data_IF_227041971253
#
_entry.id   IF_227041971253
#
_cell.length_a   1.000
_cell.length_b   1.000
_cell.length_c   1.000
_cell.angle_alpha   90.00
_cell.angle_beta   90.00
_cell.angle_gamma   90.00
#
_symmetry.space_group_name_H-M   'P 1'
#
loop_
_entity.id
_entity.type
_entity.pdbx_description
1 polymer ?
#
# COMPACT_ATOMS: atom_id res chain seq x y z
N UNK A 1 12.81 -25.22 11.07
CA UNK A 1 11.96 -24.74 11.93
C UNK A 1 10.93 -23.72 11.28
N UNK A 2 9.53 -23.99 11.97
CA UNK A 2 8.76 -23.11 11.62
C UNK A 2 7.74 -21.89 12.26
N UNK A 3 7.71 -21.09 12.56
CA UNK A 3 6.74 -19.88 13.43
C UNK A 3 5.42 -19.64 12.86
N UNK A 4 4.53 -19.44 13.11
CA UNK A 4 3.72 -18.54 12.89
C UNK A 4 3.30 -17.36 13.84
N UNK A 5 2.73 -15.91 13.09
CA UNK A 5 3.19 -14.91 13.32
C UNK A 5 1.67 -14.40 13.23
N UNK A 6 1.83 -13.87 14.77
CA UNK A 6 1.10 -12.97 15.28
C UNK A 6 1.24 -11.66 15.74
N UNK A 7 0.17 -10.93 16.17
CA UNK A 7 0.64 -9.06 16.67
C UNK A 7 1.61 -9.23 17.36
N UNK A 8 1.03 -10.06 18.62
CA UNK A 8 1.90 -9.79 19.86
C UNK A 8 2.66 -10.96 20.26
N UNK A 9 2.17 -12.70 20.35
CA UNK A 9 3.11 -13.81 20.35
C UNK A 9 3.19 -14.83 19.17
N UNK A 10 3.99 -14.53 18.61
CA UNK A 10 4.26 -15.55 17.67
C UNK A 10 4.30 -17.09 18.69
N UNK A 11 4.20 -18.25 17.49
CA UNK A 11 4.15 -19.90 17.81
C UNK A 11 5.60 -20.24 17.23
N UNK A 12 5.97 -20.67 18.18
CA UNK A 12 7.42 -21.98 16.93
C UNK A 12 7.45 -22.97 17.27
N UNK A 13 7.98 -24.21 16.46
CA UNK A 13 7.97 -25.27 16.64
C UNK A 13 9.02 -25.43 16.16
N UNK A 14 10.37 -26.46 16.27
CA UNK A 14 11.53 -26.75 15.85
C UNK A 14 11.09 -28.51 15.52
N UNK A 15 11.58 -28.63 13.95
CA UNK A 15 11.81 -29.92 13.33
C UNK A 15 12.96 -30.45 12.94
N UNK A 16 13.12 -31.19 12.72
CA UNK A 16 14.26 -32.33 12.42
C UNK A 16 14.52 -31.93 11.03
N UNK A 17 15.38 -32.65 9.91
CA UNK A 17 15.78 -32.53 8.42
C UNK A 17 14.89 -33.96 8.12
N UNK A 18 13.97 -34.87 9.08
CA UNK A 18 13.33 -35.91 8.68
C UNK A 18 12.02 -35.66 8.66
N UNK A 19 11.48 -34.59 9.37
CA UNK A 19 10.41 -34.10 9.88
C UNK A 19 9.46 -34.37 11.62
N UNK A 20 10.50 -35.14 12.17
CA UNK A 20 10.26 -35.16 13.56
C UNK A 20 10.42 -34.18 14.33
N UNK A 21 9.32 -33.73 15.34
CA UNK A 21 9.25 -32.35 15.95
C UNK A 21 10.47 -32.85 17.12
N UNK A 22 11.62 -31.95 17.31
CA UNK A 22 12.41 -31.60 18.08
C UNK A 22 12.07 -31.00 19.49
N UNK A 23 11.19 -30.21 19.48
CA UNK A 23 10.46 -29.32 20.38
C UNK A 23 9.23 -28.72 19.82
N UNK A 24 8.07 -29.06 21.23
CA UNK A 24 6.56 -28.67 20.90
C UNK A 24 6.50 -27.33 20.85
N UNK A 25 5.41 -27.08 20.35
CA UNK A 25 5.09 -25.50 19.89
C UNK A 25 5.35 -24.63 21.70
N UNK A 26 6.03 -23.57 20.97
CA UNK A 26 6.54 -22.26 22.44
C UNK A 26 5.66 -21.11 21.53
N UNK A 27 5.50 -20.33 22.42
CA UNK A 27 5.54 -18.74 22.49
C UNK A 27 6.74 -18.17 22.28
N UNK A 28 6.67 -17.30 21.42
CA UNK A 28 7.79 -16.39 21.21
C UNK A 28 7.19 -14.61 21.48
N UNK A 29 7.33 -13.88 22.30
CA UNK A 29 6.81 -12.46 22.56
C UNK A 29 7.09 -11.51 20.98
N UNK A 30 6.40 -10.70 20.96
CA UNK A 30 7.20 -9.61 19.66
C UNK A 30 7.95 -8.36 20.59
N UNK A 31 8.73 -8.87 20.86
CA UNK A 31 10.09 -7.74 22.31
C UNK A 31 11.23 -8.03 22.02
N UNK A 32 12.15 -7.11 21.82
CA UNK A 32 13.85 -7.41 22.06
C UNK A 32 14.41 -8.68 23.24
N UNK A 33 13.70 -8.60 24.71
CA UNK A 33 13.90 -9.67 24.90
C UNK A 33 13.29 -11.29 24.50
N UNK A 34 12.26 -10.97 24.10
CA UNK A 34 11.42 -12.17 23.22
C UNK A 34 11.80 -12.70 22.29
N UNK A 35 12.79 -11.66 21.75
CA UNK A 35 13.86 -12.38 20.53
C UNK A 35 14.94 -13.24 20.79
N UNK A 36 15.43 -12.40 21.66
CA UNK A 36 16.78 -13.18 22.39
C UNK A 36 16.39 -14.30 23.35
N UNK A 37 15.31 -14.23 23.98
CA UNK A 37 15.28 -15.73 24.51
C UNK A 37 15.15 -16.71 23.64
N UNK A 38 14.69 -16.39 22.84
CA UNK A 38 13.98 -17.17 21.56
C UNK A 38 15.33 -17.56 20.54
N UNK A 39 16.07 -16.29 20.99
CA UNK A 39 17.68 -16.82 19.88
C UNK A 39 18.48 -17.88 20.69
N UNK A 40 18.61 -17.73 21.66
CA UNK A 40 18.76 -18.66 23.29
C UNK A 40 18.21 -19.80 22.88
N UNK A 41 16.78 -19.96 22.80
CA UNK A 41 16.49 -21.38 22.85
C UNK A 41 16.96 -22.36 21.46
N UNK A 42 17.14 -21.38 20.56
CA UNK A 42 17.58 -21.66 18.78
C UNK A 42 18.82 -22.30 18.91
N UNK A 43 19.68 -21.97 19.77
CA UNK A 43 21.21 -22.08 20.14
C UNK A 43 21.16 -23.58 20.69
N UNK A 44 20.44 -23.52 22.52
CA UNK A 44 20.20 -25.04 22.86
C UNK A 44 20.09 -25.74 22.33
N UNK A 45 18.80 -25.65 21.42
CA UNK A 45 18.35 -26.82 20.70
C UNK A 45 19.12 -27.58 19.45
N UNK A 46 20.17 -26.41 18.93
CA UNK A 46 20.70 -26.80 18.20
C UNK A 46 21.93 -27.36 18.60
N UNK A 47 22.59 -27.37 19.58
CA UNK A 47 23.63 -27.60 20.77
C UNK A 47 22.83 -29.33 20.91
N UNK A 48 22.01 -29.19 21.15
CA UNK A 48 21.38 -30.55 22.39
C UNK A 48 20.90 -31.68 21.30
N UNK A 49 20.90 -31.41 20.10
CA UNK A 49 20.68 -32.12 18.91
C UNK A 49 21.44 -32.29 17.35
N UNK A 50 22.84 -31.88 17.89
CA UNK A 50 24.20 -31.73 16.95
C UNK A 50 23.84 -31.27 15.72
N UNK A 51 22.86 -30.31 15.86
CA UNK A 51 22.71 -29.29 14.20
C UNK A 51 23.86 -28.18 14.41
N UNK A 52 23.94 -28.01 12.73
CA UNK A 52 24.98 -27.09 12.75
C UNK A 52 24.17 -25.92 12.08
N UNK A 53 23.35 -26.18 11.63
CA UNK A 53 22.32 -25.03 11.05
C UNK A 53 20.84 -25.18 11.07
N UNK A 54 20.30 -23.57 10.68
CA UNK A 54 18.83 -23.86 11.32
C UNK A 54 18.43 -22.75 10.34
N UNK A 55 16.93 -23.03 9.51
CA UNK A 55 16.23 -21.99 9.05
C UNK A 55 14.97 -22.00 9.36
N UNK A 56 14.17 -20.87 9.52
CA UNK A 56 13.24 -20.19 10.14
C UNK A 56 12.49 -19.96 9.21
N UNK A 57 11.25 -20.64 8.80
CA UNK A 57 9.71 -20.71 7.97
C UNK A 57 9.15 -19.85 8.80
N UNK A 58 8.29 -18.78 8.00
CA UNK A 58 6.75 -18.26 8.78
C UNK A 58 6.32 -18.30 7.57
N UNK A 59 4.99 -18.02 7.94
CA UNK A 59 3.88 -17.58 7.21
C UNK A 59 3.29 -16.09 7.08
N UNK A 60 3.45 -15.37 6.54
CA UNK A 60 4.00 -13.57 6.51
C UNK A 60 2.45 -13.37 6.59
N UNK A 61 1.81 -12.78 7.84
CA UNK A 61 1.09 -11.90 8.24
C UNK A 61 0.68 -10.66 8.75
N UNK A 62 0.66 -10.10 7.36
CA UNK A 62 0.85 -8.53 7.65
C UNK A 62 2.25 -8.23 8.00
N UNK A 63 2.16 -7.25 8.55
CA UNK A 63 4.05 -6.72 9.01
C UNK A 63 4.87 -6.84 10.11
N UNK A 64 4.34 -7.34 10.56
CA UNK A 64 4.89 -8.34 12.00
C UNK A 64 5.79 -8.98 11.91
N UNK A 65 6.13 -10.22 10.94
CA UNK A 65 7.67 -10.48 10.69
C UNK A 65 8.58 -9.93 10.50
N UNK A 66 8.51 -8.61 10.27
CA UNK A 66 9.32 -7.88 9.77
C UNK A 66 10.38 -7.54 10.70
N UNK A 67 10.16 -7.58 11.97
CA UNK A 67 10.94 -7.46 13.54
C UNK A 67 12.02 -8.56 13.36
N UNK A 68 11.15 -9.90 12.87
CA UNK A 68 11.99 -10.56 13.63
C UNK A 68 12.75 -11.10 12.04
N UNK A 69 12.86 -10.84 11.12
CA UNK A 69 13.33 -10.82 10.11
C UNK A 69 14.78 -10.32 10.17
N UNK A 70 14.70 -8.85 10.54
CA UNK A 70 15.60 -7.50 10.72
C UNK A 70 16.12 -8.80 11.95
N UNK A 71 15.94 -8.87 12.86
CA UNK A 71 16.90 -9.83 14.50
C UNK A 71 17.60 -10.89 13.84
N UNK A 72 16.97 -11.87 12.95
CA UNK A 72 17.32 -12.95 12.56
C UNK A 72 18.83 -12.66 11.32
N UNK A 73 18.43 -12.02 10.51
CA UNK A 73 19.22 -11.47 9.33
C UNK A 73 20.73 -10.90 10.27
N UNK A 74 20.58 -10.05 10.94
CA UNK A 74 21.59 -10.08 11.83
C UNK A 74 22.38 -11.13 13.00
N UNK A 75 21.99 -12.01 13.09
CA UNK A 75 22.53 -13.27 13.35
C UNK A 75 22.64 -14.21 12.70
N UNK A 76 22.70 -13.91 11.26
CA UNK A 76 23.05 -14.96 9.86
C UNK A 76 22.34 -16.14 10.00
N UNK A 77 20.53 -16.37 10.93
CA UNK A 77 20.27 -16.99 10.69
C UNK A 77 19.24 -16.94 8.85
N UNK A 78 19.03 -17.73 7.97
CA UNK A 78 18.28 -17.48 7.41
C UNK A 78 16.55 -17.98 7.61
N UNK A 79 15.53 -16.73 7.28
CA UNK A 79 14.19 -16.81 7.28
C UNK A 79 13.73 -17.01 6.14
N UNK A 80 12.68 -18.03 6.12
CA UNK A 80 12.32 -18.30 4.42
C UNK A 80 10.40 -18.05 4.61
N UNK A 81 9.91 -18.10 3.59
CA UNK A 81 8.26 -17.67 4.16
C UNK A 81 7.90 -19.09 2.56
N UNK A 82 6.62 -19.16 3.31
CA UNK A 82 6.00 -19.90 2.96
C UNK A 82 4.21 -19.52 2.09
N UNK A 83 4.07 -19.94 0.99
CA UNK A 83 2.74 -19.73 0.54
C UNK A 83 1.39 -20.10 1.68
N UNK A 84 0.75 -18.68 2.47
CA UNK A 84 -0.33 -19.02 2.95
C UNK A 84 -1.56 -20.12 2.02
N UNK A 85 -1.47 -19.84 0.92
CA UNK A 85 -2.56 -20.37 0.21
C UNK A 85 -1.94 -22.23 0.34
N UNK A 86 -0.58 -22.74 0.78
CA UNK A 86 -0.26 -23.85 0.52
C UNK A 86 -0.69 -24.02 2.22
N UNK A 87 -0.07 -23.67 3.06
CA UNK A 87 -0.53 -23.69 4.22
C UNK A 87 -1.62 -23.89 4.51
N UNK A 88 -2.53 -23.21 4.52
CA UNK A 88 -4.09 -23.66 4.40
C UNK A 88 -4.55 -25.08 3.80
N UNK A 89 -4.04 -24.90 2.45
CA UNK A 89 -4.21 -26.86 1.95
C UNK A 89 -3.52 -28.05 2.12
N UNK A 90 -2.26 -27.49 3.20
CA UNK A 90 -1.40 -28.71 3.77
C UNK A 90 -2.31 -28.69 5.42
N UNK A 91 -3.38 -28.08 6.19
CA UNK A 91 -3.90 -27.86 7.21
C UNK A 91 -5.28 -28.84 6.70
N UNK A 92 -5.98 -29.03 5.76
CA UNK A 92 -6.49 -29.44 5.15
C UNK A 92 -6.35 -30.86 5.06
N UNK A 93 -5.16 -31.47 4.78
CA UNK A 93 -4.22 -32.74 4.51
C UNK A 93 -4.22 -33.32 5.46
N UNK A 94 -3.83 -32.82 6.53
CA UNK A 94 -3.16 -33.28 7.82
C UNK A 94 -3.93 -33.66 9.09
N UNK A 95 -5.12 -32.59 8.75
CA UNK A 95 -6.53 -31.99 9.68
C UNK A 95 -7.50 -31.97 8.97
N UNK A 96 -7.86 -33.39 8.73
CA UNK A 96 -9.56 -33.71 7.90
C UNK A 96 -10.78 -32.87 8.76
N UNK A 97 -10.33 -31.57 9.38
CA UNK A 97 -11.20 -30.90 10.38
C UNK A 97 -10.67 -29.38 10.46
N UNK A 98 -11.12 -28.42 9.97
CA UNK A 98 -11.07 -27.27 10.56
C UNK A 98 -10.78 -26.38 11.54
N UNK A 99 -10.14 -26.59 12.28
CA UNK A 99 -9.65 -26.20 13.50
C UNK A 99 -8.67 -25.27 14.05
N UNK A 100 -9.09 -23.70 14.54
CA UNK A 100 -7.54 -23.26 14.28
C UNK A 100 -6.84 -23.22 15.67
N UNK A 101 -5.63 -24.06 15.53
CA UNK A 101 -4.70 -24.12 16.32
C UNK A 101 -3.13 -23.13 16.02
N UNK A 102 -2.74 -22.31 16.44
CA UNK A 102 -2.01 -21.35 16.25
C UNK A 102 -0.25 -22.60 16.83
N UNK A 103 -0.37 -23.51 17.26
CA UNK A 103 0.14 -24.08 17.72
C UNK A 103 0.58 -25.22 16.02
N UNK A 104 -0.54 -25.81 15.70
CA UNK A 104 -0.27 -26.60 14.33
C UNK A 104 0.29 -25.83 13.28
N UNK A 105 -0.06 -24.38 13.15
CA UNK A 105 0.60 -23.56 12.30
C UNK A 105 1.75 -23.79 11.93
N UNK A 106 2.59 -23.51 13.22
CA UNK A 106 4.17 -23.29 12.99
C UNK A 106 4.55 -24.96 12.64
N UNK A 107 4.08 -26.17 12.76
CA UNK A 107 4.23 -27.39 12.65
C UNK A 107 4.20 -27.22 11.15
N UNK A 108 3.07 -26.98 10.44
CA UNK A 108 3.12 -27.59 9.09
C UNK A 108 3.44 -26.48 8.71
N UNK A 109 4.32 -25.37 8.85
CA UNK A 109 4.94 -24.14 7.99
C UNK A 109 6.49 -24.88 8.27
N UNK A 110 7.16 -25.74 9.60
CA UNK A 110 8.27 -26.31 9.49
C UNK A 110 8.10 -27.56 8.21
N UNK A 111 7.15 -28.12 8.21
CA UNK A 111 7.16 -29.54 7.61
C UNK A 111 7.43 -28.65 6.20
N UNK A 112 6.68 -27.60 5.31
CA UNK A 112 6.94 -27.49 4.43
C UNK A 112 8.09 -26.97 4.12
N UNK A 113 8.63 -26.34 4.79
CA UNK A 113 10.44 -25.37 5.18
C UNK A 113 11.02 -27.09 4.36
N UNK A 114 11.02 -28.09 5.51
CA UNK A 114 11.87 -29.45 5.34
C UNK A 114 11.35 -29.70 4.01
N UNK A 115 10.05 -29.73 3.25
CA UNK A 115 10.18 -30.40 1.98
C UNK A 115 10.04 -29.48 0.46
N UNK A 116 11.22 -28.01 0.94
CA UNK A 116 11.51 -27.19 0.27
C UNK A 116 10.59 -26.08 -0.05
N UNK A 117 9.47 -26.15 0.08
CA UNK A 117 8.06 -25.53 -0.58
C UNK A 117 8.02 -23.83 0.08
N UNK A 118 9.50 -23.46 0.07
CA UNK A 118 9.63 -21.85 0.71
C UNK A 118 9.89 -21.10 -0.44
N UNK A 119 10.12 -19.80 -0.21
CA UNK A 119 10.73 -18.57 -0.98
C UNK A 119 11.42 -17.96 0.18
N UNK A 120 12.58 -17.39 -0.35
CA UNK A 120 13.73 -16.24 0.51
C UNK A 120 12.75 -14.95 -0.04
N UNK A 121 12.36 -14.19 1.24
CA UNK A 121 11.83 -12.67 1.33
C UNK A 121 12.61 -11.71 0.58
N UNK A 122 12.78 -10.54 -0.08
CA UNK A 122 13.98 -9.53 0.07
C UNK A 122 13.54 -8.73 1.28
N UNK A 123 14.34 -9.01 2.09
CA UNK A 123 14.65 -7.72 3.26
C UNK A 123 14.96 -6.57 2.96
N UNK A 124 14.28 -5.82 2.68
CA UNK A 124 14.96 -4.07 2.26
C UNK A 124 15.89 -3.40 3.20
N UNK A 125 16.70 -2.63 2.17
CA UNK A 125 17.59 -2.12 3.26
C UNK A 125 18.28 -0.88 2.56
N UNK A 126 18.77 -0.06 3.33
CA UNK A 126 19.08 1.70 2.93
C UNK A 126 17.96 2.35 2.13
N UNK A 127 18.01 2.80 0.87
CA UNK A 127 17.89 3.51 0.08
C UNK A 127 16.50 2.51 -0.38
N UNK A 128 16.34 1.40 -0.81
CA UNK A 128 15.38 0.50 -1.13
C UNK A 128 13.89 0.26 0.19
N UNK A 129 14.59 0.38 1.23
CA UNK A 129 13.30 0.42 2.36
C UNK A 129 12.82 1.60 2.74
N UNK A 130 13.63 2.70 2.04
CA UNK A 130 12.97 4.47 2.48
C UNK A 130 11.84 4.59 0.76
N UNK A 131 12.71 4.12 -0.06
CA UNK A 131 11.14 4.04 -1.24
C UNK A 131 10.43 3.27 -0.97
N UNK A 132 10.54 1.73 -0.53
CA UNK A 132 9.43 1.13 -0.46
C UNK A 132 8.11 1.84 0.76
N UNK A 133 8.32 2.21 2.07
CA UNK A 133 7.97 2.81 3.17
C UNK A 133 7.58 3.91 2.47
N UNK A 134 8.02 4.91 1.81
CA UNK A 134 7.38 6.64 1.15
C UNK A 134 6.35 6.13 0.44
N UNK A 135 6.74 5.20 -1.14
CA UNK A 135 5.64 4.95 -1.84
C UNK A 135 4.97 4.18 -1.28
N UNK A 136 4.46 3.83 -0.24
CA UNK A 136 3.27 2.85 0.68
C UNK A 136 2.82 4.31 1.15
N UNK A 137 3.91 4.81 1.83
CA UNK A 137 2.63 6.08 2.93
C UNK A 137 2.24 7.00 1.62
N UNK A 138 2.66 7.54 0.91
CA UNK A 138 2.06 8.17 -0.62
C UNK A 138 0.78 7.20 -1.27
N UNK A 139 1.09 6.21 -1.18
CA UNK A 139 -0.25 5.78 -1.88
C UNK A 139 -1.39 5.68 -0.73
N UNK A 140 -1.12 5.22 0.67
CA UNK A 140 -2.45 5.81 1.71
C UNK A 140 -2.91 7.33 1.34
N UNK A 141 -1.85 8.59 1.66
CA UNK A 141 -2.52 9.73 1.35
C UNK A 141 -3.16 9.69 -0.46
N UNK A 142 -2.84 9.00 -0.98
CA UNK A 142 -3.58 9.23 -2.15
C UNK A 142 -4.78 8.86 -1.69
N UNK A 143 -5.07 7.40 -1.43
CA UNK A 143 -6.29 6.68 -1.30
C UNK A 143 -7.30 7.90 -0.27
N UNK A 144 -6.62 8.33 0.91
CA UNK A 144 -7.11 9.07 1.38
C UNK A 144 -8.00 10.72 0.97
N UNK A 145 -7.10 11.31 0.50
CA UNK A 145 -7.59 12.42 -0.63
C UNK A 145 -8.57 12.03 -1.73
N UNK A 146 -8.76 10.83 -2.17
CA UNK A 146 -9.66 9.90 -2.95
C UNK A 146 -11.11 10.19 -1.71
N UNK A 147 -10.69 9.49 -0.58
CA UNK A 147 -12.18 9.54 0.22
C UNK A 147 -12.35 11.12 0.62
N UNK A 148 -11.61 11.70 0.71
CA UNK A 148 -12.31 13.17 0.57
C UNK A 148 -12.78 13.99 -0.13
N UNK A 149 -12.10 13.32 -1.66
CA UNK A 149 -12.61 13.93 -2.76
C UNK A 149 -14.37 13.55 -2.63
N UNK A 150 -14.74 12.34 -2.28
CA UNK A 150 -16.05 11.78 -2.37
C UNK A 150 -16.66 12.34 -0.86
N UNK A 151 -16.47 12.77 0.04
CA UNK A 151 -16.87 13.35 0.97
C UNK A 151 -17.56 15.15 0.24
N UNK A 152 -16.48 15.98 -0.48
CA UNK A 152 -16.91 16.89 -0.70
C UNK A 152 -18.15 16.48 -1.93
N UNK A 153 -17.94 15.43 -3.08
CA UNK A 153 -18.92 15.37 -4.34
C UNK A 153 -20.23 15.37 -3.51
N UNK A 154 -20.76 14.17 -2.13
CA UNK A 154 -21.38 14.50 -1.45
C UNK A 154 -22.16 15.59 -0.74
N UNK A 155 -21.04 16.36 0.26
CA UNK A 155 -21.67 17.66 0.33
C UNK A 155 -22.39 18.39 -0.75
N UNK A 156 -21.38 18.17 -2.00
CA UNK A 156 -22.10 19.51 -3.46
C UNK A 156 -23.64 18.79 -3.51
N UNK A 157 -23.28 17.45 -3.73
CA UNK A 157 -24.90 17.08 -4.34
C UNK A 157 -25.88 17.51 -3.71
N UNK A 158 -25.99 17.44 -2.07
CA UNK A 158 -27.10 17.77 -0.94
C UNK A 158 -26.92 19.40 -1.04
N UNK A 159 -26.16 20.27 -1.04
CA UNK A 159 -26.00 21.55 -0.93
C UNK A 159 -25.74 22.28 -2.47
N UNK A 160 -25.43 21.84 -3.10
CA UNK A 160 -25.10 22.67 -4.34
C UNK A 160 -24.99 21.82 -5.61
N UNK A 161 -26.03 21.04 -6.00
CA UNK A 161 -25.71 19.99 -6.94
C UNK A 161 -25.37 20.55 -8.48
N UNK A 162 -25.98 21.78 -8.86
CA UNK A 162 -25.69 22.18 -10.22
C UNK A 162 -23.89 22.65 -10.11
N UNK A 163 -23.22 22.61 -9.04
CA UNK A 163 -21.60 23.13 -9.46
C UNK A 163 -20.67 22.22 -10.13
N UNK A 164 -21.41 21.23 -10.54
CA UNK A 164 -20.26 20.29 -11.20
C UNK A 164 -20.61 20.76 -12.53
N UNK A 165 -21.89 21.17 -13.46
CA UNK A 165 -22.36 21.90 -14.60
C UNK A 165 -21.13 23.56 -14.67
N UNK A 166 -20.50 23.77 -13.85
CA UNK A 166 -19.58 24.90 -13.77
C UNK A 166 -17.68 24.08 -13.66
N UNK A 167 -17.61 23.35 -12.54
CA UNK A 167 -16.47 22.87 -12.18
C UNK A 167 -16.47 21.34 -12.11
N UNK A 168 -16.69 21.07 -13.15
CA UNK A 168 -16.33 19.18 -13.30
C UNK A 168 -15.12 18.27 -12.94
N UNK A 169 -14.35 19.23 -12.01
CA UNK A 169 -13.29 19.00 -11.58
C UNK A 169 -13.07 19.67 -9.91
N UNK A 170 -12.17 19.59 -9.11
CA UNK A 170 -11.63 20.43 -8.11
C UNK A 170 -10.36 21.11 -8.31
N UNK A 171 -10.73 22.16 -9.61
CA UNK A 171 -9.27 22.65 -9.52
C UNK A 171 -9.14 24.21 -8.96
N UNK A 172 -8.30 24.88 -8.74
CA UNK A 172 -7.75 26.17 -8.23
C UNK A 172 -9.26 26.63 -7.79
N UNK A 173 -10.09 27.56 -9.08
CA UNK A 173 -10.97 28.15 -8.67
C UNK A 173 -12.47 27.53 -8.13
N UNK A 174 -12.09 25.87 -8.56
CA UNK A 174 -13.76 25.21 -7.78
C UNK A 174 -13.33 25.28 -6.37
N UNK A 175 -12.54 24.85 -5.34
CA UNK A 175 -11.73 25.16 -3.98
C UNK A 175 -11.66 26.62 -3.45
N UNK A 176 -11.55 27.47 -4.53
CA UNK A 176 -11.80 28.73 -3.86
C UNK A 176 -13.08 29.35 -3.78
N UNK A 177 -13.85 28.47 -4.46
CA UNK A 177 -15.26 28.87 -4.36
C UNK A 177 -15.99 27.91 -3.24
N UNK A 178 -15.73 26.64 -3.11
CA UNK A 178 -15.89 26.22 -1.55
C UNK A 178 -15.41 27.14 -0.14
N UNK A 179 -14.39 27.45 -0.58
CA UNK A 179 -13.39 28.02 0.89
C UNK A 179 -14.57 29.29 0.94
N UNK A 180 -14.30 29.98 0.11
CA UNK A 180 -15.10 31.58 0.04
C UNK A 180 -17.31 31.23 0.07
N UNK A 181 -17.41 30.74 -0.60
CA UNK A 181 -18.83 31.36 -1.32
C UNK A 181 -19.57 29.44 -1.52
N UNK A 182 -19.61 28.49 -1.01
CA UNK A 182 -20.07 27.45 -0.97
C UNK A 182 -21.41 27.03 -1.10
N UNK A 183 -21.95 27.54 -0.69
CA UNK A 183 -23.78 27.61 -0.70
C UNK A 183 -24.62 28.52 -2.33
N UNK A 184 -25.18 27.93 -2.58
CA UNK A 184 -26.06 28.70 -3.66
C UNK A 184 -25.99 29.81 -2.99
N UNK A 185 -26.48 30.56 -1.46
CA UNK A 185 -27.17 31.49 -1.03
C UNK A 185 -25.80 32.74 -0.99
N UNK A 186 -24.88 32.23 -1.11
CA UNK A 186 -23.41 32.98 -0.92
C UNK A 186 -23.29 34.06 -1.95
N UNK A 187 -24.15 33.61 -3.15
CA UNK A 187 -23.75 34.17 -4.52
C UNK A 187 -24.82 35.10 -4.45
N UNK A 188 -26.16 34.87 -4.08
CA UNK A 188 -27.56 35.95 -3.93
C UNK A 188 -27.04 36.70 -4.25
N UNK A 189 -27.22 37.53 -5.17
CA UNK A 189 -27.34 39.69 -5.77
C UNK A 189 -25.93 39.49 -5.48
N UNK A 190 -25.13 39.07 -5.51
CA UNK A 190 -23.61 39.44 -5.79
C UNK A 190 -23.58 39.40 -7.56
N UNK A 191 -22.50 40.42 -7.66
CA UNK A 191 -21.83 40.67 -9.51
C UNK A 191 -20.75 39.85 -9.30
N UNK A 192 -20.24 39.56 -10.43
CA UNK A 192 -19.61 38.84 -11.09
C UNK A 192 -17.71 39.33 -10.66
N UNK A 193 -17.86 41.01 -10.79
CA UNK A 193 -16.53 41.56 -10.15
C UNK A 193 -16.23 41.44 -8.50
N UNK A 194 -17.66 41.91 -8.08
CA UNK A 194 -17.53 40.59 -6.37
C UNK A 194 -16.78 39.72 -5.80
N UNK A 195 -17.33 38.74 -6.71
CA UNK A 195 -16.75 37.40 -6.43
C UNK A 195 -15.76 36.98 -7.20
N UNK A 196 -15.16 37.66 -8.47
CA UNK A 196 -13.68 37.19 -8.31
C UNK A 196 -13.05 38.17 -7.60
N UNK A 197 -12.99 39.28 -6.68
CA UNK A 197 -12.45 39.81 -6.01
C UNK A 197 -12.15 39.20 -4.85
N UNK A 198 -12.97 38.19 -4.08
CA UNK A 198 -12.97 37.54 -2.91
C UNK A 198 -12.31 36.47 -3.60
N UNK A 199 -12.51 35.45 -4.21
CA UNK A 199 -11.35 34.68 -5.38
C UNK A 199 -9.68 34.54 -5.55
N UNK A 200 -9.42 35.99 -5.95
CA UNK A 200 -8.35 36.49 -5.75
C UNK A 200 -7.57 36.27 -4.24
N UNK A 201 -8.10 36.51 -3.73
CA UNK A 201 -7.50 36.26 -1.80
C UNK A 201 -7.18 35.17 -1.52
N UNK A 202 -7.66 33.73 -2.45
CA UNK A 202 -7.48 32.75 -1.71
C UNK A 202 -6.02 32.67 -2.32
N UNK A 203 -5.30 31.74 -1.70
CA UNK A 203 -3.99 31.40 -1.93
C UNK A 203 -3.64 30.53 -3.29
N UNK A 204 -2.83 30.92 -3.80
CA UNK A 204 -2.80 30.37 -5.55
C UNK A 204 -3.30 30.90 -6.27
N UNK A 205 -4.72 31.32 -6.56
CA UNK A 205 -5.31 31.27 -7.53
C UNK A 205 -5.36 33.27 -7.69
N UNK A 206 -4.46 33.70 -9.01
CA UNK A 206 -4.08 35.03 -9.10
C UNK A 206 -5.21 35.26 -10.53
N UNK A 207 -5.70 34.74 -11.28
CA UNK A 207 -6.68 34.86 -12.07
C UNK A 207 -7.79 34.53 -12.34
N UNK A 208 -8.74 34.49 -12.13
CA UNK A 208 -10.11 33.82 -11.51
C UNK A 208 -10.90 34.14 -12.85
N UNK A 209 -11.50 32.94 -13.46
CA UNK A 209 -11.89 33.11 -14.55
C UNK A 209 -13.65 34.03 -14.81
N UNK A 210 -13.54 35.09 -15.11
CA UNK A 210 -15.27 35.82 -15.00
C UNK A 210 -16.01 34.95 -16.04
N UNK A 211 -15.85 33.99 -17.24
CA UNK A 211 -16.98 33.28 -17.77
C UNK A 211 -17.54 32.07 -16.37
N UNK A 212 -16.79 31.39 -15.52
CA UNK A 212 -17.08 30.56 -14.72
C UNK A 212 -17.77 31.49 -13.69
N UNK A 213 -17.31 32.57 -13.10
CA UNK A 213 -18.25 33.58 -11.95
C UNK A 213 -19.49 33.50 -12.34
N UNK A 214 -19.58 34.34 -13.60
CA UNK A 214 -20.88 34.13 -14.01
C UNK A 214 -21.92 33.64 -14.15
N UNK A 215 -21.29 32.26 -14.71
CA UNK A 215 -22.03 30.82 -14.59
C UNK A 215 -22.39 30.44 -14.22
N UNK A 216 -21.69 30.55 -12.38
CA UNK A 216 -21.63 30.02 -11.28
C UNK A 216 -22.85 30.75 -10.49
N UNK A 217 -22.78 32.03 -10.94
CA UNK A 217 -24.26 33.06 -10.12
C UNK A 217 -25.35 32.49 -10.52
N UNK A 218 -25.38 32.27 -11.84
CA UNK A 218 -26.75 31.75 -12.88
C UNK A 218 -27.34 30.51 -12.41
N UNK A 219 -26.24 29.52 -12.13
CA UNK A 219 -26.79 28.33 -11.75
C UNK A 219 -27.00 27.96 -10.05
N UNK A 220 -25.99 29.28 -9.68
CA UNK A 220 -26.78 29.14 -7.76
C UNK A 220 -28.02 29.91 -8.04
N UNK A 221 -28.78 30.95 -8.67
CA UNK A 221 -30.06 31.07 -8.75
C UNK A 221 -30.87 30.50 -8.87
N UNK A 222 -31.25 29.33 -9.47
CA UNK A 222 -31.81 28.50 -9.48
C UNK A 222 -31.19 27.01 -8.88
N UNK A 223 -30.50 26.82 -8.01
CA UNK A 223 -29.79 26.04 -7.16
C UNK A 223 -31.58 25.01 -6.30
N UNK A 224 -31.24 23.95 -6.26
CA UNK A 224 -31.62 22.55 -5.80
C UNK A 224 -31.76 22.51 -4.56
N UNK A 225 -30.24 23.36 -4.05
CA UNK A 225 -29.95 22.75 -2.73
C UNK A 225 -30.23 22.91 -1.41
N UNK A 226 -29.98 21.79 -0.17
CA UNK A 226 -31.10 21.86 0.59
C UNK A 226 -30.28 23.27 1.87
N UNK A 227 -31.27 24.11 2.19
CA UNK A 227 -31.32 25.30 2.88
C UNK A 227 -31.23 25.42 4.18
N UNK A 228 -31.29 24.02 4.58
CA UNK A 228 -31.75 23.42 6.51
C UNK A 228 -30.01 23.26 6.45
N UNK A 229 -29.71 23.50 7.97
CA UNK A 229 -28.87 22.75 8.86
C UNK A 229 -27.08 23.49 8.04
N UNK A 230 -27.61 24.40 7.73
CA UNK A 230 -26.17 25.51 6.92
C UNK A 230 -25.18 25.84 7.70
N UNK A 231 -25.42 25.93 8.85
CA UNK A 231 -24.25 26.33 9.94
C UNK A 231 -23.09 25.40 9.84
N UNK A 232 -23.43 23.78 10.54
CA UNK A 232 -22.64 22.42 10.12
C UNK A 232 -22.26 22.31 9.03
N UNK A 233 -23.01 22.29 8.25
CA UNK A 233 -22.66 21.95 6.85
C UNK A 233 -21.61 23.25 6.16
N UNK A 234 -21.30 24.59 6.92
CA UNK A 234 -20.65 25.23 5.92
C UNK A 234 -19.48 24.68 7.18
N UNK A 235 -19.45 24.40 8.05
CA UNK A 235 -17.79 23.62 8.64
C UNK A 235 -17.86 22.48 8.58
N UNK A 236 -18.16 21.48 8.18
CA UNK A 236 -18.07 20.42 7.52
C UNK A 236 -17.35 20.70 5.89
N UNK A 237 -17.71 21.58 4.81
CA UNK A 237 -17.50 21.46 4.02
C UNK A 237 -15.83 22.74 4.30
N UNK A 238 -15.95 23.48 4.95
CA UNK A 238 -14.54 23.98 5.40
C UNK A 238 -13.28 23.15 5.66
N UNK A 239 -13.57 21.99 6.31
CA UNK A 239 -12.79 21.26 7.24
C UNK A 239 -12.36 19.76 5.67
N UNK A 240 -13.48 19.54 5.07
CA UNK A 240 -12.90 19.02 4.02
C UNK A 240 -11.79 19.66 3.34
N UNK A 241 -11.96 20.81 3.03
CA UNK A 241 -11.28 21.83 1.55
C UNK A 241 -9.87 22.00 2.72
N UNK A 242 -9.88 21.90 4.17
CA UNK A 242 -8.67 22.55 4.39
C UNK A 242 -7.84 21.04 4.47
N UNK A 243 -8.66 19.90 4.73
CA UNK A 243 -8.01 18.24 4.83
C UNK A 243 -7.61 18.05 3.25
N UNK A 244 -8.21 18.60 2.45
CA UNK A 244 -7.77 18.27 0.85
C UNK A 244 -6.21 19.02 0.31
N UNK A 245 -6.43 20.45 1.09
CA UNK A 245 -5.18 20.94 0.85
C UNK A 245 -3.66 20.64 1.73
N UNK A 246 -4.11 19.90 2.47
CA UNK A 246 -2.93 19.68 3.53
C UNK A 246 -2.57 18.09 2.76
N UNK A 247 -3.47 17.26 2.39
CA UNK A 247 -3.03 16.34 1.47
C UNK A 247 -2.51 16.40 0.28
N UNK A 248 -2.62 17.45 -0.39
CA UNK A 248 -2.32 17.41 -1.77
C UNK A 248 -0.53 18.29 -1.59
N UNK A 249 -0.58 18.84 -0.60
CA UNK A 249 0.80 19.46 -0.13
C UNK A 249 1.45 18.38 0.63
N UNK A 250 1.29 17.34 1.48
CA UNK A 250 2.05 16.35 1.93
C UNK A 250 1.84 15.17 0.71
N UNK A 251 1.00 15.25 -0.19
CA UNK A 251 1.80 14.18 -1.35
C UNK A 251 2.81 14.52 -1.95
N UNK A 252 2.60 15.90 -2.39
CA UNK A 252 3.50 16.58 -3.13
C UNK A 252 5.03 16.57 -2.48
N UNK A 253 5.16 16.81 -1.22
CA UNK A 253 6.00 17.00 -0.32
C UNK A 253 7.15 15.61 -0.34
N UNK A 254 6.16 14.48 -0.25
CA UNK A 254 6.87 13.18 -0.09
C UNK A 254 6.97 12.82 -1.89
N UNK A 255 6.84 12.90 -2.61
CA UNK A 255 7.02 13.02 -3.67
C UNK A 255 8.22 13.45 -4.47
N UNK A 256 8.41 14.65 -3.88
CA UNK A 256 9.51 15.27 -4.46
C UNK A 256 10.80 14.53 -3.67
N UNK A 257 10.29 14.46 -2.80
CA UNK A 257 11.26 13.61 -1.47
C UNK A 257 12.40 12.48 -2.18
N UNK A 258 10.99 11.31 -2.57
CA UNK A 258 11.48 10.26 -2.79
C UNK A 258 12.39 10.57 -4.34
N UNK A 259 11.91 11.24 -5.30
CA UNK A 259 12.43 11.82 -6.64
C UNK A 259 13.86 12.14 -5.76
N UNK A 260 14.09 13.22 -5.38
CA UNK A 260 15.57 13.45 -5.08
C UNK A 260 16.05 11.83 -4.68
N UNK A 261 15.65 11.29 -3.39
CA UNK A 261 15.92 10.01 -3.08
C UNK A 261 16.80 8.57 -4.58
N UNK A 262 15.67 8.62 -5.62
CA UNK A 262 16.08 7.82 -6.58
C UNK A 262 17.23 8.66 -7.64
N UNK A 263 17.19 9.82 -7.45
CA UNK A 263 17.98 10.98 -8.23
C UNK A 263 19.48 10.29 -8.60
N UNK A 264 20.00 9.69 -6.90
CA UNK A 264 21.18 9.66 -6.40
C UNK A 264 21.61 8.10 -7.09
N UNK A 265 20.70 7.18 -7.46
CA UNK A 265 20.79 5.99 -8.05
C UNK A 265 21.19 5.57 -9.49
N UNK A 266 22.08 4.88 -10.10
CA UNK A 266 22.54 4.78 -11.77
C UNK A 266 20.93 4.41 -12.05
N UNK A 267 20.14 3.41 -11.28
CA UNK A 267 18.98 2.96 -12.17
C UNK A 267 17.95 4.33 -12.50
N UNK A 268 17.93 5.34 -11.87
CA UNK A 268 17.36 6.80 -12.14
C UNK A 268 17.52 6.91 -13.26
N UNK A 269 19.12 7.06 -13.65
CA UNK A 269 19.91 7.35 -14.81
C UNK A 269 19.42 6.53 -16.25
N UNK A 270 19.14 5.59 -15.87
CA UNK A 270 18.75 4.90 -16.95
C UNK A 270 17.61 5.25 -17.57
N UNK A 271 16.61 4.75 -16.43
CA UNK A 271 15.25 4.89 -16.10
C UNK A 271 14.74 6.16 -16.72
N UNK A 272 15.39 7.38 -16.82
CA UNK A 272 15.05 8.41 -17.26
C UNK A 272 15.43 8.77 -18.51
N UNK A 273 16.21 7.92 -19.67
CA UNK A 273 16.58 8.11 -20.61
C UNK A 273 15.88 7.22 -21.26
N UNK A 274 14.75 6.69 -21.15
CA UNK A 274 13.53 6.32 -21.49
C UNK A 274 12.18 7.08 -22.00
N UNK A 275 11.31 7.00 -23.37
CA UNK A 275 10.61 8.12 -23.34
C UNK A 275 9.11 7.92 -22.99
N UNK A 276 8.83 8.51 -21.72
CA UNK A 276 7.37 8.38 -21.53
C UNK A 276 7.58 8.15 -20.15
N UNK A 277 8.94 7.66 -19.54
CA UNK A 277 8.60 7.22 -17.53
C UNK A 277 8.97 8.76 -17.43
N UNK A 278 8.19 9.56 -16.40
CA UNK A 278 8.27 10.72 -15.60
C UNK A 278 8.82 10.05 -14.33
N UNK A 279 9.72 11.14 -13.60
CA UNK A 279 9.86 10.67 -12.33
C UNK A 279 9.27 9.92 -11.13
N UNK A 280 8.04 10.42 -10.93
CA UNK A 280 6.82 9.47 -10.43
C UNK A 280 6.51 8.26 -10.72
N UNK A 281 6.89 7.70 -12.01
CA UNK A 281 6.61 6.57 -12.18
C UNK A 281 8.43 5.61 -12.37
N UNK A 282 9.23 6.36 -12.47
CA UNK A 282 10.18 5.70 -12.03
C UNK A 282 10.31 5.55 -10.39
N UNK A 283 9.98 6.44 -9.80
CA UNK A 283 9.75 5.99 -8.17
C UNK A 283 8.86 4.64 -8.31
N UNK A 284 7.75 4.97 -8.76
CA UNK A 284 7.24 3.66 -8.33
C UNK A 284 7.23 2.16 -8.57
N UNK A 285 8.01 2.27 -10.14
CA UNK A 285 9.08 1.33 -10.23
C UNK A 285 10.01 0.77 -9.54
N UNK A 286 10.61 1.81 -9.23
CA UNK A 286 12.00 1.27 -8.01
C UNK A 286 11.96 0.95 -6.67
N UNK A 287 10.49 1.43 -6.15
CA UNK A 287 9.93 1.38 -5.13
C UNK A 287 9.17 -0.34 -5.19
N UNK A 288 9.00 -0.75 -6.36
CA UNK A 288 8.47 -2.14 -6.50
C UNK A 288 9.87 -3.10 -6.41
N UNK A 289 10.63 -2.55 -7.67
CA UNK A 289 11.24 -3.73 -7.97
C UNK A 289 12.93 -3.41 -7.77
N UNK A 290 12.91 -2.37 -6.73
CA UNK A 290 14.53 -1.93 -6.35
C UNK A 290 15.22 -2.26 -7.15
N UNK A 291 16.30 -2.43 -6.64
CA UNK A 291 17.46 -2.41 -7.94
C UNK A 291 17.96 -3.56 -8.96
N UNK A 292 18.62 -3.17 -10.59
CA UNK A 292 18.03 -4.39 -11.18
C UNK A 292 19.28 -5.49 -10.83
N UNK A 293 20.31 -5.26 -10.04
CA UNK A 293 21.03 -6.12 -9.95
C UNK A 293 20.70 -7.35 -9.32
N UNK A 294 19.21 -7.71 -8.93
CA UNK A 294 18.16 -8.83 -7.71
C UNK A 294 18.06 -9.45 -9.24
N UNK A 295 18.06 -9.17 -10.52
CA UNK A 295 17.51 -10.19 -11.72
C UNK A 295 18.55 -10.61 -12.37
N UNK A 296 18.35 -11.62 -13.41
CA UNK A 296 19.46 -11.78 -14.04
C UNK A 296 18.38 -12.12 -15.55
N UNK A 297 17.47 -11.81 -15.51
CA UNK A 297 16.51 -11.98 -16.79
C UNK A 297 15.28 -11.05 -16.97
N UNK A 298 14.92 -9.99 -18.02
CA UNK A 298 13.97 -9.20 -17.92
C UNK A 298 12.54 -10.19 -17.79
N UNK A 299 12.60 -10.89 -17.89
CA UNK A 299 11.27 -11.98 -17.71
C UNK A 299 10.84 -12.25 -16.04
N UNK A 300 11.97 -12.40 -15.13
CA UNK A 300 11.98 -12.04 -13.51
C UNK A 300 10.70 -11.01 -13.60
N UNK A 301 11.17 -9.79 -14.10
CA UNK A 301 10.52 -8.09 -13.91
C UNK A 301 9.02 -8.45 -14.82
N UNK A 302 8.67 -9.30 -15.59
CA UNK A 302 7.51 -9.38 -15.87
C UNK A 302 6.52 -10.28 -15.55
N UNK A 303 7.32 -11.50 -14.74
CA UNK A 303 6.64 -12.46 -13.76
C UNK A 303 6.74 -11.70 -12.76
N UNK A 304 7.11 -10.59 -11.79
CA UNK A 304 6.95 -10.02 -10.86
C UNK A 304 5.88 -9.25 -11.25
N UNK A 305 5.52 -8.29 -11.89
CA UNK A 305 4.51 -7.60 -12.53
C UNK A 305 2.96 -8.33 -12.56
N UNK A 306 3.31 -10.10 -12.79
CA UNK A 306 2.17 -10.81 -12.91
C UNK A 306 1.92 -10.93 -14.30
N UNK A 307 2.46 -10.73 -15.73
CA UNK A 307 2.08 -10.08 -16.60
C UNK A 307 2.29 -11.78 -17.51
N UNK A 308 2.75 -12.67 -16.72
CA UNK A 308 2.98 -13.54 -17.29
C UNK A 308 1.44 -14.61 -18.30
N UNK A 309 1.72 -14.77 -19.60
CA UNK A 309 -0.14 -15.14 -19.83
C UNK A 309 0.46 -16.97 -19.32
N UNK A 310 -1.08 -17.18 -18.49
CA UNK A 310 -1.45 -18.41 -18.45
C UNK A 310 -2.27 -18.98 -19.42
N UNK A 311 -2.13 -20.02 -20.04
CA UNK A 311 -2.73 -21.22 -21.15
C UNK A 311 -3.91 -21.51 -20.04
N UNK A 312 -5.12 -21.48 -20.77
CA UNK A 312 -6.14 -22.49 -20.22
C UNK A 312 -6.56 -23.38 -21.14
N UNK A 313 -5.85 -24.14 -21.43
CA UNK A 313 -5.71 -25.02 -22.69
C UNK A 313 -6.29 -27.03 -21.74
N UNK A 314 -7.32 -27.38 -21.97
CA UNK A 314 -7.29 -28.70 -21.76
C UNK A 314 -7.24 -29.78 -23.14
N UNK A 315 -7.18 -31.19 -22.61
CA UNK A 315 -7.10 -32.26 -23.93
C UNK A 315 -7.65 -31.69 -25.10
N UNK A 316 -8.97 -31.16 -24.91
CA UNK A 316 -10.00 -31.16 -25.82
C UNK A 316 -10.39 -29.69 -26.86
N UNK A 317 -9.30 -28.62 -25.38
CA UNK A 317 -10.41 -27.59 -25.46
C UNK A 317 -8.74 -26.42 -25.61
N UNK A 318 -8.78 -25.62 -26.40
CA UNK A 318 -7.42 -24.50 -26.32
C UNK A 318 -8.22 -23.36 -26.08
N UNK A 319 -8.24 -22.62 -25.24
CA UNK A 319 -8.90 -21.37 -24.30
C UNK A 319 -8.00 -19.74 -24.70
N UNK A 320 -8.55 -18.99 -24.86
CA UNK A 320 -7.56 -17.66 -24.72
C UNK A 320 -6.65 -17.63 -23.94
N UNK A 321 -5.31 -17.41 -23.92
CA UNK A 321 -3.75 -17.21 -22.92
C UNK A 321 -4.58 -15.78 -22.01
N UNK A 322 -4.71 -15.78 -20.83
CA UNK A 322 -4.71 -14.23 -20.26
C UNK A 322 -3.63 -14.70 -18.84
N UNK A 323 -3.10 -13.01 -18.51
CA UNK A 323 -2.51 -12.67 -17.53
C UNK A 323 -2.57 -13.45 -16.31
N UNK A 324 -1.59 -13.92 -15.95
CA UNK A 324 -1.84 -14.73 -14.44
C UNK A 324 -2.71 -13.50 -13.05
N UNK A 325 -2.18 -12.54 -13.53
CA UNK A 325 -2.83 -11.83 -12.58
C UNK A 325 -1.67 -11.77 -10.94
N UNK A 326 -0.84 -13.18 -10.82
CA UNK A 326 -0.55 -13.42 -9.90
C UNK A 326 1.43 -12.82 -9.50
N UNK A 327 1.23 -11.78 -9.76
CA UNK A 327 2.31 -10.69 -9.29
C UNK A 327 2.08 -9.39 -9.01
N UNK A 328 3.02 -8.15 -8.47
CA UNK A 328 2.59 -7.42 -7.55
C UNK A 328 1.82 -6.47 -8.40
N UNK A 329 -0.03 -6.41 -7.84
CA UNK A 329 -0.42 -5.31 -8.72
C UNK A 329 -0.44 -4.12 -8.77
N UNK A 330 0.63 -3.09 -7.86
CA UNK A 330 1.20 -1.70 -8.33
C UNK A 330 2.23 -1.98 -9.30
N UNK A 331 3.15 -2.71 -9.27
CA UNK A 331 3.78 -2.87 -10.52
C UNK A 331 3.11 -2.83 -12.32
N UNK A 332 2.10 -3.64 -11.83
CA UNK A 332 1.26 -4.35 -13.41
C UNK A 332 0.22 -2.88 -13.67
N UNK A 333 0.16 -1.40 -12.68
CA UNK A 333 -1.07 -0.87 -12.57
C UNK A 333 -0.21 0.60 -13.38
N UNK A 334 1.75 0.49 -13.20
CA UNK A 334 2.29 1.75 -14.51
C UNK A 334 1.88 1.40 -15.49
#
# INVERSE_FOLDING_TARGET
MGIDIAKRTHYACFVDDRGRVIQKSFSVSQSGDGFEHFYQRVLAAMKENEKTEVIVGIEPTGHYWLNLAYFLEERGIPLVMTNPMHVKRSKELDDNLPTKHDRKDALVIARLVKDGRFSYPRILKGMEAELRAGSTFRSKLTEELGAVKNMIIRWLDRYFPEFTQVFPSFGKMAMAVLECTPFPSDLHQKQPDEVLSLYRKVEGLKSPQRPKAVRLIEVAASSIGVTEGREMARIEIATLVRRYHQLEQDIESITQHLVELVKTSVEYEWLSTVPGLGDTTIVDLLAEIGSFSHYEDPRQLIKLAGLTLRENSSGLHKGQKRISKRGRRKLRAL
#
